data_IF_421385650688
#
_entry.id   IF_421385650688
#
_cell.length_a   1.000
_cell.length_b   1.000
_cell.length_c   1.000
_cell.angle_alpha   90.00
_cell.angle_beta   90.00
_cell.angle_gamma   90.00
#
_symmetry.space_group_name_H-M   'P 1'
#
loop_
_entity.id
_entity.type
_entity.pdbx_description
1 polymer ?
#
# COMPACT_ATOMS: atom_id res chain seq x y z
N UNK A 1 -7.28 -1.13 -10.82
CA UNK A 1 -6.26 -0.78 -9.55
C UNK A 1 -7.07 0.65 -9.45
N UNK A 2 -7.16 1.14 -8.50
CA UNK A 2 -7.68 2.28 -8.21
C UNK A 2 -6.73 3.46 -7.29
N UNK A 3 -7.01 4.97 -7.11
CA UNK A 3 -6.55 5.73 -6.77
C UNK A 3 -5.57 5.44 -5.78
N UNK A 4 -5.60 5.20 -4.53
CA UNK A 4 -5.77 4.37 -3.38
C UNK A 4 -4.38 3.42 -3.27
N UNK A 5 -4.67 2.59 -4.48
CA UNK A 5 -3.60 1.69 -4.80
C UNK A 5 -2.19 1.99 -5.05
N UNK A 6 -2.46 3.22 -6.81
CA UNK A 6 -1.49 3.94 -6.92
C UNK A 6 -0.44 4.68 -6.37
N UNK A 7 -1.25 5.29 -5.31
CA UNK A 7 -0.37 5.79 -3.92
C UNK A 7 0.23 5.24 -3.01
N UNK A 8 -0.43 3.62 -2.74
CA UNK A 8 0.45 2.92 -1.78
C UNK A 8 1.86 2.76 -2.79
N UNK A 9 1.65 1.81 -4.00
CA UNK A 9 2.65 1.68 -4.51
C UNK A 9 3.63 2.91 -4.77
N UNK A 10 3.24 3.98 -5.59
CA UNK A 10 4.14 4.82 -5.29
C UNK A 10 4.90 5.37 -3.73
N UNK A 11 4.12 5.00 -2.83
CA UNK A 11 4.85 5.07 -0.95
C UNK A 11 6.04 3.96 -1.07
N UNK A 12 5.81 2.94 -1.74
CA UNK A 12 6.35 1.34 -1.60
C UNK A 12 7.71 2.02 -2.62
N UNK A 13 7.08 2.46 -3.69
CA UNK A 13 8.83 2.46 -4.47
C UNK A 13 10.03 3.38 -3.96
N UNK A 14 9.75 4.72 -3.51
CA UNK A 14 10.02 5.43 -2.72
C UNK A 14 10.91 4.85 -1.48
N UNK A 15 10.13 4.11 -0.42
CA UNK A 15 10.66 3.66 0.44
C UNK A 15 10.22 2.17 1.04
N UNK A 16 10.86 1.28 0.47
CA UNK A 16 10.38 0.00 0.57
C UNK A 16 10.38 -0.81 1.86
N UNK A 17 10.61 0.07 2.87
CA UNK A 17 10.83 -0.18 4.32
C UNK A 17 9.72 0.34 4.63
N UNK A 18 8.40 1.50 4.21
CA UNK A 18 7.43 2.03 5.06
C UNK A 18 6.78 1.06 5.41
N UNK A 19 5.64 1.01 6.79
CA UNK A 19 4.92 0.12 7.01
C UNK A 19 3.51 0.29 6.63
N UNK A 20 2.83 -0.67 6.74
CA UNK A 20 1.11 -0.60 6.84
C UNK A 20 0.75 1.23 7.68
N UNK A 21 1.19 0.87 9.21
CA UNK A 21 1.08 2.20 9.74
C UNK A 21 1.21 3.23 8.97
N UNK A 22 2.57 3.36 8.46
CA UNK A 22 3.04 4.93 7.26
C UNK A 22 2.35 4.88 6.68
N UNK A 23 2.49 4.33 5.79
CA UNK A 23 1.30 4.15 4.65
C UNK A 23 -0.49 4.34 4.89
N UNK A 24 -0.51 3.91 5.54
CA UNK A 24 -2.22 4.64 6.32
C UNK A 24 -2.75 5.83 6.68
N UNK A 25 -1.44 6.63 7.16
CA UNK A 25 -1.52 8.30 7.89
C UNK A 25 -1.50 8.77 6.47
N UNK A 26 -0.94 8.59 4.72
CA UNK A 26 -1.05 9.04 3.64
C UNK A 26 -1.83 9.15 3.42
N UNK A 27 -2.54 7.94 3.53
CA UNK A 27 -3.60 7.35 2.54
C UNK A 27 -5.34 7.49 3.06
N UNK A 28 -5.26 8.02 4.37
CA UNK A 28 -6.04 8.19 5.54
C UNK A 28 -7.08 7.28 5.04
N UNK A 29 -6.46 5.67 5.23
CA UNK A 29 -7.07 4.72 5.93
C UNK A 29 -6.71 4.03 6.96
N UNK A 30 -7.18 2.86 7.30
CA UNK A 30 -7.04 2.23 8.67
C UNK A 30 -6.05 1.41 8.53
N UNK A 31 -5.24 0.80 9.40
CA UNK A 31 -3.94 -0.19 9.38
C UNK A 31 -4.04 -1.61 8.61
N UNK A 32 -5.54 -2.03 9.16
CA UNK A 32 -6.10 -3.29 8.15
C UNK A 32 -6.22 -3.52 6.99
N UNK A 33 -6.92 -2.15 6.82
CA UNK A 33 -7.27 -1.78 5.21
C UNK A 33 -5.91 -1.43 4.41
N UNK A 34 -4.86 -0.96 4.83
CA UNK A 34 -3.88 -0.69 4.12
C UNK A 34 -3.26 -2.50 3.90
N UNK A 35 -2.98 -3.01 5.10
CA UNK A 35 -2.43 -3.97 4.45
C UNK A 35 -3.26 -5.29 3.93
N UNK A 36 -4.54 -5.17 4.08
CA UNK A 36 -5.67 -5.72 2.91
C UNK A 36 -5.51 -5.71 1.19
N UNK A 37 -5.32 -4.25 1.31
CA UNK A 37 -4.68 -3.86 -0.05
C UNK A 37 -3.23 -4.42 -0.76
N UNK A 38 -2.46 -4.02 0.47
CA UNK A 38 -1.14 -4.67 0.04
C UNK A 38 -1.15 -6.15 -0.53
N UNK A 39 -1.55 -7.10 0.45
CA UNK A 39 -2.10 -8.31 0.42
C UNK A 39 -2.49 -8.82 -1.23
N UNK A 40 -3.37 -7.75 -1.37
CA UNK A 40 -3.91 -8.33 -2.98
C UNK A 40 -3.29 -7.83 -3.90
N UNK A 41 -2.21 -6.36 -3.54
CA UNK A 41 -1.47 -6.71 -5.01
C UNK A 41 -0.18 -7.64 -5.15
N UNK A 42 0.01 -7.84 -3.88
CA UNK A 42 1.16 -9.11 -3.80
C UNK A 42 0.83 -10.09 -4.78
N UNK A 43 -0.76 -10.83 -4.34
CA UNK A 43 -1.20 -11.64 -5.02
C UNK A 43 -1.40 -11.56 -6.74
N UNK A 44 -2.07 -10.26 -6.77
CA UNK A 44 -1.88 -10.00 -8.36
C UNK A 44 -0.64 -10.17 -9.32
N UNK A 45 0.45 -9.67 -8.33
CA UNK A 45 2.30 -9.82 -9.26
C UNK A 45 2.45 -8.63 -9.33
N UNK A 46 1.64 -7.07 -8.49
CA UNK A 46 2.05 -6.18 -9.25
C UNK A 46 2.94 -5.51 -8.09
N UNK A 47 3.00 -6.02 -6.91
CA UNK A 47 4.12 -6.24 -6.15
C UNK A 47 5.29 -7.05 -5.67
N UNK A 48 6.61 -6.71 -5.76
CA UNK A 48 7.69 -7.85 -5.72
C UNK A 48 7.81 -7.89 -4.33
#
# INVERSE_FOLDING_TARGET
>A
MDKTDSTILSILKENSRASASDISKQVSLSVPAVTERIRKLEQTGVIE
#
